data_IF_756995191591
#
_entry.id   IF_756995191591
#
_cell.length_a   1.000
_cell.length_b   1.000
_cell.length_c   1.000
_cell.angle_alpha   90.00
_cell.angle_beta   90.00
_cell.angle_gamma   90.00
#
_symmetry.space_group_name_H-M   'P 1'
#
loop_
_entity.id
_entity.type
_entity.pdbx_description
1 polymer ?
#
# COMPACT_ATOMS: atom_id res chain seq x y z
N UNK A 1 32.46 -24.42 51.91
CA UNK A 1 30.84 -24.65 51.88
C UNK A 1 31.17 -22.74 50.77
N UNK A 2 30.64 -22.84 49.69
CA UNK A 2 31.07 -21.87 48.67
C UNK A 2 29.16 -21.42 48.30
N UNK A 3 29.70 -20.02 48.38
CA UNK A 3 27.54 -20.01 48.04
C UNK A 3 27.15 -20.09 47.15
N UNK A 4 26.16 -20.60 47.28
CA UNK A 4 25.26 -20.29 45.71
C UNK A 4 24.51 -19.65 45.27
N UNK A 5 25.33 -18.13 45.86
CA UNK A 5 24.42 -16.45 45.44
C UNK A 5 24.95 -16.15 43.98
N UNK A 6 25.86 -17.36 43.21
CA UNK A 6 25.83 -16.93 41.94
C UNK A 6 25.31 -17.30 40.54
N UNK A 7 24.56 -18.35 40.94
CA UNK A 7 23.54 -18.73 39.87
C UNK A 7 22.44 -18.11 39.71
N UNK A 8 21.22 -17.59 40.50
CA UNK A 8 20.23 -16.77 40.43
C UNK A 8 20.20 -15.38 39.57
N UNK A 9 21.66 -14.67 40.29
CA UNK A 9 22.14 -14.00 39.67
C UNK A 9 22.87 -14.00 38.32
N UNK A 10 23.03 -14.82 37.43
CA UNK A 10 23.66 -15.32 36.21
C UNK A 10 22.06 -15.58 35.69
N UNK A 11 21.80 -15.95 35.83
CA UNK A 11 20.31 -16.29 35.23
C UNK A 11 19.68 -14.80 35.03
N UNK A 12 19.60 -14.25 35.74
CA UNK A 12 18.63 -13.20 35.91
C UNK A 12 19.42 -12.05 34.92
N UNK A 13 20.88 -12.22 34.90
CA UNK A 13 21.59 -11.16 33.79
C UNK A 13 21.47 -11.80 32.87
N UNK A 14 21.51 -13.14 32.22
CA UNK A 14 21.24 -14.11 30.67
C UNK A 14 19.72 -13.27 30.42
N UNK A 15 18.91 -13.78 31.60
CA UNK A 15 17.27 -13.32 30.91
C UNK A 15 17.34 -11.86 30.33
N UNK A 16 18.24 -11.28 31.57
CA UNK A 16 18.27 -9.28 31.07
C UNK A 16 18.42 -9.43 29.69
N UNK A 17 19.50 -9.54 29.67
CA UNK A 17 19.90 -9.47 28.03
C UNK A 17 19.31 -10.17 26.87
N UNK A 18 18.85 -11.47 27.23
CA UNK A 18 18.19 -11.46 26.17
C UNK A 18 17.14 -11.34 25.71
N UNK A 19 15.90 -10.20 26.91
CA UNK A 19 15.02 -9.62 26.47
C UNK A 19 16.07 -8.26 25.54
N UNK A 20 16.85 -7.41 26.41
CA UNK A 20 17.49 -6.55 25.92
C UNK A 20 17.40 -6.48 24.19
N UNK A 21 18.25 -7.63 24.31
CA UNK A 21 18.99 -8.01 22.67
C UNK A 21 17.26 -8.00 21.77
N UNK A 22 16.22 -9.23 22.42
CA UNK A 22 14.74 -8.96 22.03
C UNK A 22 14.40 -7.61 21.27
N UNK A 23 14.55 -6.94 22.26
CA UNK A 23 14.11 -5.58 22.16
C UNK A 23 14.58 -4.68 21.34
N UNK A 24 15.80 -4.78 21.32
CA UNK A 24 16.45 -3.59 20.39
C UNK A 24 16.37 -4.20 18.88
N UNK A 25 16.44 -5.90 19.00
CA UNK A 25 15.75 -6.31 17.61
C UNK A 25 14.43 -6.23 16.92
N UNK A 26 13.70 -6.09 17.60
CA UNK A 26 11.88 -5.66 17.62
C UNK A 26 11.93 -3.83 17.17
N UNK A 27 12.68 -3.04 18.20
CA UNK A 27 12.92 -1.68 17.64
C UNK A 27 13.34 -1.74 16.49
N UNK A 28 14.57 -1.93 16.51
CA UNK A 28 15.34 -2.05 14.82
C UNK A 28 14.08 -2.93 13.68
N UNK A 29 13.83 -3.71 13.60
CA UNK A 29 12.86 -4.08 13.15
C UNK A 29 11.58 -3.27 12.45
N UNK A 30 10.87 -3.07 13.70
CA UNK A 30 9.73 -1.57 13.29
C UNK A 30 10.45 -0.62 12.98
N UNK A 31 11.34 0.11 13.08
CA UNK A 31 11.80 1.19 12.77
C UNK A 31 12.24 1.43 11.29
N UNK A 32 13.00 0.34 10.80
CA UNK A 32 13.84 0.17 9.66
C UNK A 32 13.24 -1.00 8.52
N UNK A 33 12.52 -1.97 9.17
CA UNK A 33 12.02 -2.65 8.00
C UNK A 33 10.63 -3.07 7.90
N UNK A 34 9.55 -2.92 8.82
CA UNK A 34 8.31 -3.12 8.46
C UNK A 34 7.13 -2.00 9.19
N UNK A 35 6.64 -1.57 9.02
CA UNK A 35 5.15 -0.83 9.21
C UNK A 35 4.43 -1.15 9.60
N UNK A 36 3.34 -1.13 10.50
CA UNK A 36 2.24 -1.38 10.78
C UNK A 36 1.54 -0.49 10.10
N UNK A 37 0.25 -0.33 9.52
CA UNK A 37 -0.50 0.32 8.69
C UNK A 37 -1.87 -0.30 8.90
N UNK A 38 -2.87 0.38 8.43
CA UNK A 38 -4.10 -0.15 8.85
C UNK A 38 -4.97 0.81 7.58
N UNK A 39 -5.97 -0.16 7.02
CA UNK A 39 -6.49 0.27 5.82
C UNK A 39 -7.81 1.07 6.56
N UNK A 40 -7.86 2.43 6.02
CA UNK A 40 -9.05 3.25 6.77
C UNK A 40 -10.57 3.60 5.70
N UNK A 41 -10.57 3.01 4.40
CA UNK A 41 -11.18 3.29 3.73
C UNK A 41 -11.37 2.14 2.74
N UNK A 42 -12.73 2.02 1.94
CA UNK A 42 -13.39 0.54 0.47
C UNK A 42 -12.34 1.60 -0.54
N UNK A 43 -11.03 1.67 -0.76
CA UNK A 43 -10.59 2.27 -2.16
C UNK A 43 -10.22 1.12 -2.70
N UNK A 44 -9.76 0.55 -1.90
CA UNK A 44 -8.98 -0.76 -2.28
C UNK A 44 -9.75 -2.27 -2.26
N UNK A 45 -10.79 -2.49 -1.87
CA UNK A 45 -11.79 -3.37 -2.29
C UNK A 45 -11.79 -3.69 -3.52
N UNK A 46 -11.60 -5.48 -4.14
CA UNK A 46 -12.08 -6.14 -2.83
C UNK A 46 -10.14 -6.76 -2.26
N UNK A 47 -9.22 -6.14 -2.52
CA UNK A 47 -7.90 -6.79 -2.20
C UNK A 47 -7.61 -6.82 -1.16
N UNK A 48 -8.00 -5.33 -0.65
CA UNK A 48 -8.03 -5.36 0.76
C UNK A 48 -9.21 -4.54 1.36
N UNK A 49 -9.71 -5.27 2.56
CA UNK A 49 -10.97 -4.33 3.29
C UNK A 49 -10.98 -3.52 4.73
N UNK A 50 -11.51 -2.61 4.55
CA UNK A 50 -11.40 -1.79 5.52
C UNK A 50 -11.43 -2.30 7.07
N UNK A 51 -10.68 -2.32 8.04
CA UNK A 51 -10.00 -3.12 9.36
C UNK A 51 -9.27 -3.99 9.27
N UNK A 52 -9.06 -4.59 7.92
CA UNK A 52 -7.56 -4.56 7.82
C UNK A 52 -6.14 -3.99 8.06
N UNK A 53 -5.22 -5.04 9.08
CA UNK A 53 -3.86 -4.69 9.47
C UNK A 53 -3.18 -5.09 8.66
N UNK A 54 -2.13 -4.49 7.90
CA UNK A 54 -0.85 -4.55 7.24
C UNK A 54 0.52 -4.93 7.48
N UNK A 55 1.41 -5.53 6.72
CA UNK A 55 2.59 -4.89 6.90
C UNK A 55 3.02 -5.30 6.05
N UNK A 56 4.21 -3.36 6.30
CA UNK A 56 4.19 -3.02 4.87
C UNK A 56 6.18 -2.90 4.73
N UNK A 57 6.01 -3.29 3.68
CA UNK A 57 7.84 -3.60 3.23
C UNK A 57 8.32 -2.23 3.13
N UNK A 58 9.14 -1.37 3.87
CA UNK A 58 9.50 -0.50 3.62
C UNK A 58 10.95 0.19 2.66
N UNK A 59 11.63 -1.33 2.64
CA UNK A 59 13.03 -1.32 1.77
C UNK A 59 12.50 -1.74 0.30
N UNK A 60 11.63 -2.79 -0.21
CA UNK A 60 11.64 -3.14 -1.37
C UNK A 60 11.59 -2.31 -2.72
N UNK A 61 11.09 -1.45 -2.67
CA UNK A 61 11.29 -0.06 -3.23
C UNK A 61 12.17 1.00 -3.34
N UNK A 62 13.72 0.66 -2.37
CA UNK A 62 14.66 1.77 -2.25
C UNK A 62 14.22 2.63 -1.24
N UNK A 63 13.00 3.53 -0.71
CA UNK A 63 12.61 4.33 -0.18
C UNK A 63 13.01 4.74 0.96
N UNK A 64 12.90 3.53 1.81
CA UNK A 64 13.72 3.53 3.15
C UNK A 64 15.06 2.87 3.38
N UNK A 65 15.79 2.37 2.88
CA UNK A 65 17.12 1.91 2.50
C UNK A 65 18.34 2.59 2.67
N UNK A 66 18.30 4.20 2.98
CA UNK A 66 19.47 5.22 2.71
C UNK A 66 20.80 4.32 2.50
N UNK A 67 21.46 4.45 3.71
CA UNK A 67 23.13 4.21 3.61
C UNK A 67 22.81 2.06 2.92
N UNK A 68 21.86 1.39 3.32
CA UNK A 68 21.51 -0.06 3.71
C UNK A 68 21.40 -0.33 2.53
N UNK A 69 20.69 0.52 1.57
CA UNK A 69 20.20 -0.25 -0.09
C UNK A 69 21.26 -1.00 -0.54
N UNK A 70 22.55 -1.08 -0.76
CA UNK A 70 23.14 -2.28 -1.46
C UNK A 70 23.23 -3.30 -0.83
N UNK A 71 22.68 -3.54 0.64
CA UNK A 71 22.69 -4.64 1.66
C UNK A 71 21.53 -5.47 1.64
N UNK A 72 20.35 -4.80 1.21
CA UNK A 72 18.80 -5.20 1.09
C UNK A 72 18.05 -5.52 -0.50
N UNK A 73 17.78 -6.63 -0.62
CA UNK A 73 17.30 -6.57 -1.86
C UNK A 73 16.24 -5.62 -2.41
N UNK A 74 16.53 -4.90 -3.61
CA UNK A 74 15.79 -3.47 -3.74
C UNK A 74 15.06 -4.22 -5.31
N UNK A 75 14.03 -3.92 -5.75
CA UNK A 75 13.22 -3.84 -7.15
C UNK A 75 12.56 -2.40 -7.77
N UNK A 76 12.70 -1.97 -8.41
CA UNK A 76 11.69 -0.73 -8.91
C UNK A 76 10.26 -1.42 -8.85
N UNK A 77 9.33 -0.01 -9.12
CA UNK A 77 7.79 -0.65 -8.90
C UNK A 77 7.54 -1.08 -10.34
N UNK A 78 6.83 -1.95 -10.09
CA UNK A 78 6.35 -2.76 -11.19
C UNK A 78 4.51 -2.51 -11.84
N UNK A 79 4.00 -2.53 -13.24
CA UNK A 79 2.75 -2.50 -12.99
C UNK A 79 2.08 -3.59 -11.94
N UNK A 80 0.68 -3.75 -11.45
CA UNK A 80 0.05 -4.01 -10.71
C UNK A 80 0.55 -4.54 -8.79
N UNK A 81 1.44 -3.94 -8.91
CA UNK A 81 2.12 -3.78 -7.54
C UNK A 81 1.26 -2.74 -6.52
N UNK A 82 0.71 -3.10 -5.58
CA UNK A 82 0.21 -2.15 -4.46
C UNK A 82 1.62 -1.69 -4.20
N UNK A 83 1.30 -0.44 -3.57
CA UNK A 83 2.41 1.15 -2.67
C UNK A 83 1.91 1.62 -2.21
N UNK A 84 2.74 2.19 -0.69
CA UNK A 84 2.00 2.87 -0.10
C UNK A 84 2.99 4.07 -0.09
N UNK A 85 2.51 4.94 -0.56
CA UNK A 85 2.98 6.56 -0.78
C UNK A 85 2.66 7.78 0.22
N UNK A 86 3.21 8.32 0.39
CA UNK A 86 2.80 10.10 1.08
C UNK A 86 1.97 10.56 0.40
N UNK A 87 0.40 11.07 0.69
CA UNK A 87 -0.18 12.04 0.16
C UNK A 87 0.93 12.85 -0.82
N UNK A 88 -0.19 13.09 -1.61
CA UNK A 88 0.39 14.35 -2.44
C UNK A 88 -0.38 15.52 -1.97
N UNK A 89 -1.87 15.59 -1.88
CA UNK A 89 -2.85 16.75 -1.21
C UNK A 89 -2.33 17.09 0.36
N UNK A 90 -2.22 15.58 0.96
CA UNK A 90 -2.07 15.85 1.91
C UNK A 90 -0.86 15.03 2.73
N UNK A 91 0.16 15.73 3.01
CA UNK A 91 1.85 14.88 3.25
C UNK A 91 1.86 14.88 4.48
N UNK A 92 0.55 14.58 5.00
CA UNK A 92 0.30 13.76 6.51
C UNK A 92 0.06 12.44 6.92
N UNK A 93 -0.77 12.22 5.42
CA UNK A 93 -1.36 11.17 5.36
C UNK A 93 -0.57 9.77 4.10
N UNK A 94 -0.57 8.89 4.48
CA UNK A 94 -0.17 7.25 3.60
C UNK A 94 -1.29 6.98 2.64
N UNK A 95 -1.34 7.13 1.88
CA UNK A 95 -2.38 6.51 0.64
C UNK A 95 -1.82 4.83 0.07
N UNK A 96 -2.49 3.62 0.15
CA UNK A 96 -2.11 2.69 -0.60
C UNK A 96 -3.25 2.66 -1.80
N UNK A 97 -2.41 2.73 -2.74
CA UNK A 97 -2.94 2.32 -4.35
C UNK A 97 -2.25 1.18 -5.24
N UNK A 98 -2.87 0.72 -6.13
CA UNK A 98 -2.06 -0.09 -6.89
C UNK A 98 -1.56 0.84 -8.03
N UNK A 99 -0.41 0.46 -8.67
CA UNK A 99 0.85 0.83 -9.88
C UNK A 99 -0.10 0.27 -10.83
N UNK A 100 -0.86 0.82 -11.61
CA UNK A 100 -1.18 0.55 -12.80
C UNK A 100 -0.63 0.93 -14.24
N UNK A 101 0.07 1.70 -13.72
CA UNK A 101 1.40 2.55 -15.65
C UNK A 101 2.61 3.07 -14.17
N UNK A 102 4.01 3.00 -15.10
CA UNK A 102 4.92 3.56 -14.56
C UNK A 102 5.85 4.72 -15.68
N UNK A 103 6.77 5.12 -15.47
CA UNK A 103 7.82 6.01 -16.13
C UNK A 103 7.76 5.58 -17.97
N UNK A 104 7.02 6.68 -18.88
CA UNK A 104 6.72 6.53 -20.30
C UNK A 104 5.61 5.71 -20.42
N UNK A 105 4.98 4.88 -19.81
CA UNK A 105 3.35 4.85 -20.13
C UNK A 105 2.71 5.47 -20.62
N UNK A 106 1.64 5.58 -21.65
CA UNK A 106 0.34 6.17 -22.22
C UNK A 106 -0.59 5.71 -21.65
N UNK A 107 -1.29 6.64 -20.05
CA UNK A 107 -2.27 5.94 -19.96
C UNK A 107 -3.20 6.66 -20.43
N UNK A 108 -5.07 5.90 -20.91
CA UNK A 108 -6.34 6.50 -20.75
C UNK A 108 -7.56 5.74 -20.48
N UNK A 109 -8.63 6.13 -19.86
CA UNK A 109 -9.59 5.59 -19.26
C UNK A 109 -10.35 5.87 -19.99
N UNK A 110 -11.23 4.88 -20.94
CA UNK A 110 -12.53 4.93 -21.75
C UNK A 110 -13.89 4.41 -21.11
N UNK A 111 -14.65 4.74 -20.68
CA UNK A 111 -15.67 4.05 -20.09
C UNK A 111 -15.35 3.06 -19.01
N UNK A 112 -14.64 3.42 -18.24
CA UNK A 112 -14.30 2.69 -17.00
C UNK A 112 -13.06 1.78 -17.23
N UNK A 113 -12.88 1.75 -18.67
CA UNK A 113 -11.94 0.64 -18.93
C UNK A 113 -10.05 1.49 -19.03
N UNK A 114 -9.56 0.92 -18.56
CA UNK A 114 -7.81 1.41 -17.92
C UNK A 114 -7.12 0.54 -19.55
N UNK A 115 -6.43 1.24 -20.45
CA UNK A 115 -5.95 1.55 -21.71
C UNK A 115 -4.14 2.04 -21.53
N UNK A 116 -3.50 0.89 -21.63
CA UNK A 116 -1.94 1.46 -21.90
C UNK A 116 -1.81 1.55 -23.50
N UNK A 117 -0.90 2.73 -23.62
CA UNK A 117 -0.47 2.62 -24.88
C UNK A 117 -1.96 2.02 -25.87
N UNK A 118 -2.65 2.88 -25.83
CA UNK A 118 -3.91 1.83 -26.50
C UNK A 118 -4.79 0.86 -26.54
N UNK A 119 -3.74 0.26 -25.62
CA UNK A 119 -4.32 -1.23 -25.54
C UNK A 119 -5.03 -1.45 -24.11
N UNK A 120 -6.25 -2.51 -24.56
CA UNK A 120 -6.94 -2.53 -23.00
C UNK A 120 -6.31 -3.66 -22.39
N UNK A 121 -6.45 -3.34 -20.70
CA UNK A 121 -5.84 -3.94 -20.31
C UNK A 121 -6.70 -4.82 -19.28
N UNK A 122 -6.68 -6.25 -18.98
CA UNK A 122 -7.63 -6.72 -17.95
C UNK A 122 -7.05 -6.93 -16.91
N UNK A 123 -8.31 -6.02 -15.79
CA UNK A 123 -8.19 -5.67 -14.51
C UNK A 123 -9.25 -6.44 -13.90
N UNK A 124 -9.87 -7.83 -14.74
CA UNK A 124 -10.83 -8.54 -13.68
C UNK A 124 -10.73 -9.04 -12.98
N UNK A 125 -9.42 -9.44 -12.60
CA UNK A 125 -9.28 -10.18 -11.41
C UNK A 125 -9.60 -9.28 -10.07
N UNK A 126 -9.18 -7.78 -9.82
CA UNK A 126 -9.20 -6.86 -8.83
C UNK A 126 -9.77 -5.71 -8.96
N UNK A 127 -10.21 -5.80 -10.32
CA UNK A 127 -11.16 -3.82 -10.47
C UNK A 127 -12.76 -4.05 -9.86
N UNK A 128 -12.97 -3.64 -9.21
CA UNK A 128 -14.34 -3.49 -8.86
C UNK A 128 -15.34 -1.93 -9.24
N UNK A 129 -16.10 -1.97 -9.90
CA UNK A 129 -17.57 -0.60 -10.13
C UNK A 129 -18.30 -0.62 -8.87
N UNK A 130 -18.44 0.09 -8.13
CA UNK A 130 -19.89 0.27 -7.39
C UNK A 130 -21.13 0.60 -7.87
N UNK A 131 -20.73 1.76 -8.85
CA UNK A 131 -21.81 2.82 -9.71
C UNK A 131 -21.90 1.76 -11.06
N UNK A 132 -22.82 1.46 -11.75
CA UNK A 132 -23.03 1.07 -12.89
C UNK A 132 -23.33 2.16 -14.07
N UNK A 133 -23.26 3.47 -13.79
CA UNK A 133 -23.33 4.71 -13.97
C UNK A 133 -21.88 4.79 -14.54
N UNK A 134 -21.79 5.19 -16.29
CA UNK A 134 -20.88 5.63 -16.77
C UNK A 134 -20.78 7.18 -17.31
N UNK A 135 -19.82 8.05 -16.64
CA UNK A 135 -19.65 9.37 -16.95
C UNK A 135 -19.12 10.03 -18.42
N UNK A 136 -18.90 9.95 -19.45
CA UNK A 136 -18.68 10.62 -20.17
C UNK A 136 -17.86 11.48 -19.95
N UNK A 137 -16.51 12.03 -20.62
CA UNK A 137 -16.32 13.90 -20.86
C UNK A 137 -17.07 14.65 -21.50
N UNK A 138 -17.23 15.61 -20.28
CA UNK A 138 -18.31 16.42 -20.69
C UNK A 138 -17.55 17.76 -20.49
N UNK A 139 -18.24 18.77 -21.28
CA UNK A 139 -17.98 20.55 -20.62
C UNK A 139 -19.22 20.61 -19.45
N UNK A 140 -20.67 19.55 -20.01
CA UNK A 140 -21.65 20.28 -18.64
C UNK A 140 -21.04 19.53 -17.27
N UNK A 141 -20.48 18.66 -17.05
CA UNK A 141 -20.10 18.11 -16.30
C UNK A 141 -18.94 18.76 -15.40
N UNK A 142 -18.79 18.71 -14.01
CA UNK A 142 -17.86 18.69 -12.77
C UNK A 142 -16.89 17.69 -13.25
N UNK A 143 -15.68 18.50 -13.52
CA UNK A 143 -14.43 17.27 -13.76
C UNK A 143 -14.19 16.83 -13.13
N UNK A 144 -14.43 16.90 -11.73
CA UNK A 144 -14.16 15.49 -10.83
C UNK A 144 -15.30 14.30 -11.57
N UNK A 145 -16.36 14.56 -11.67
CA UNK A 145 -17.34 13.45 -11.93
C UNK A 145 -17.22 12.60 -13.25
N UNK A 146 -16.54 13.08 -14.57
CA UNK A 146 -15.96 12.51 -15.61
C UNK A 146 -15.18 11.92 -15.71
N UNK A 147 -14.01 12.52 -14.85
CA UNK A 147 -12.44 11.77 -14.95
C UNK A 147 -12.68 10.58 -13.91
N UNK A 148 -13.77 10.22 -13.24
CA UNK A 148 -13.78 9.03 -12.54
C UNK A 148 -13.69 7.77 -13.35
N UNK A 149 -14.75 8.19 -14.83
CA UNK A 149 -14.66 7.09 -16.01
C UNK A 149 -13.82 7.26 -16.49
N UNK A 150 -13.53 8.53 -17.35
CA UNK A 150 -12.97 9.12 -18.61
C UNK A 150 -11.59 9.71 -18.52
N UNK A 151 -10.29 9.30 -18.39
CA UNK A 151 -9.13 10.31 -18.33
C UNK A 151 -8.36 10.20 -19.48
N UNK A 152 -7.21 11.03 -20.00
CA UNK A 152 -6.19 11.20 -20.50
C UNK A 152 -6.62 11.23 -21.99
N UNK A 153 -5.92 10.44 -23.02
CA UNK A 153 -4.64 9.72 -23.04
C UNK A 153 -3.59 10.91 -22.12
N UNK A 154 -2.39 10.39 -21.06
CA UNK A 154 -1.76 10.73 -20.41
C UNK A 154 -0.15 10.63 -20.58
N UNK A 155 0.92 10.85 -20.30
CA UNK A 155 1.78 10.19 -20.36
C UNK A 155 2.42 10.02 -19.20
N UNK A 156 2.72 9.18 -18.57
CA UNK A 156 3.31 9.08 -16.97
C UNK A 156 4.50 9.94 -17.28
N UNK A 157 4.92 11.20 -16.71
CA UNK A 157 6.60 11.46 -16.55
C UNK A 157 7.37 10.51 -15.81
N UNK A 158 8.34 10.78 -16.28
CA UNK A 158 9.95 10.37 -15.56
C UNK A 158 10.02 10.17 -14.06
N UNK A 159 10.14 9.24 -13.55
CA UNK A 159 10.17 9.38 -11.75
C UNK A 159 8.97 9.18 -11.43
N UNK A 160 7.57 8.90 -11.99
CA UNK A 160 6.83 8.88 -11.80
C UNK A 160 5.53 7.17 -12.04
N UNK A 161 4.84 7.59 -11.08
CA UNK A 161 3.99 6.26 -11.52
C UNK A 161 2.45 6.94 -11.44
N UNK A 162 1.48 5.84 -12.10
CA UNK A 162 0.26 6.24 -12.36
C UNK A 162 -0.59 5.18 -11.11
N UNK A 163 -1.21 5.98 -10.04
CA UNK A 163 -1.78 4.96 -8.89
C UNK A 163 -3.18 5.04 -9.03
N UNK A 164 -3.90 3.97 -9.25
CA UNK A 164 -5.68 3.70 -9.20
C UNK A 164 -5.91 2.91 -7.48
N UNK A 165 -7.25 3.25 -7.66
CA UNK A 165 -7.57 2.37 -6.18
C UNK A 165 -8.43 0.88 -7.12
N UNK A 166 -8.37 -0.15 -6.30
CA UNK A 166 -9.04 -1.22 -6.63
C UNK A 166 -11.00 -0.92 -7.12
N UNK A 167 -11.16 -0.02 -6.03
CA UNK A 167 -12.55 0.10 -5.95
C UNK A 167 -12.67 1.62 -6.98
N UNK A 168 -12.88 1.35 -8.21
CA UNK A 168 -12.44 2.60 -9.30
C UNK A 168 -13.75 3.83 -8.91
N UNK A 169 -14.85 3.47 -8.58
CA UNK A 169 -15.75 4.53 -8.29
C UNK A 169 -15.76 5.26 -7.05
N UNK A 170 -15.16 4.75 -5.76
CA UNK A 170 -15.18 5.78 -4.57
C UNK A 170 -13.24 6.10 -4.30
N UNK A 171 -12.45 5.73 -5.59
CA UNK A 171 -11.29 6.04 -4.98
C UNK A 171 -10.88 7.42 -5.45
N UNK A 172 -10.00 8.39 -4.59
CA UNK A 172 -9.31 9.42 -4.70
C UNK A 172 -7.91 9.00 -5.33
N UNK A 173 -7.43 9.39 -6.60
CA UNK A 173 -6.07 8.16 -6.81
C UNK A 173 -5.66 9.59 -8.14
N UNK A 174 -4.26 9.00 -9.20
CA UNK A 174 -4.20 9.67 -9.84
C UNK A 174 -4.60 10.29 -10.69
N UNK A 175 -6.02 9.41 -11.14
CA UNK A 175 -7.08 10.27 -11.88
C UNK A 175 -7.30 12.09 -11.66
N UNK A 176 -7.27 11.72 -10.44
CA UNK A 176 -7.54 13.13 -9.79
C UNK A 176 -6.57 14.05 -8.92
N UNK A 177 -5.46 13.75 -8.61
CA UNK A 177 -4.33 14.02 -7.83
C UNK A 177 -3.01 13.86 -8.97
N UNK A 178 -2.85 13.59 -9.39
CA UNK A 178 -1.92 13.26 -11.07
C UNK A 178 -1.21 12.16 -10.80
N UNK A 179 0.47 12.11 -11.20
CA UNK A 179 0.90 10.81 -11.26
C UNK A 179 2.17 11.28 -9.91
N UNK A 180 2.11 10.20 -9.34
CA UNK A 180 2.74 9.73 -7.70
C UNK A 180 4.57 9.48 -8.24
N UNK A 181 5.33 10.75 -7.68
CA UNK A 181 6.87 10.50 -7.60
C UNK A 181 6.93 9.25 -7.07
N UNK A 182 8.12 8.58 -7.88
CA UNK A 182 8.28 7.75 -6.71
C UNK A 182 9.53 7.53 -5.31
N UNK A 183 9.54 8.98 -5.23
CA UNK A 183 10.38 10.09 -4.10
C UNK A 183 9.26 9.78 -3.05
N UNK A 184 8.30 9.94 -3.48
CA UNK A 184 6.95 9.45 -2.38
C UNK A 184 6.39 8.10 -1.95
N UNK A 185 6.82 6.95 -2.61
CA UNK A 185 6.55 5.78 -2.16
C UNK A 185 7.70 5.56 -1.26
N UNK A 186 6.94 5.34 0.08
CA UNK A 186 6.73 4.47 1.16
C UNK A 186 7.16 2.54 1.02
N UNK A 187 6.44 2.31 0.64
CA UNK A 187 6.80 0.21 0.37
C UNK A 187 5.78 -0.37 0.44
N UNK A 188 5.52 -1.37 0.30
CA UNK A 188 5.35 -1.98 -0.56
C UNK A 188 4.36 -3.13 0.90
N UNK A 189 2.52 -3.53 0.74
CA UNK A 189 1.97 -4.20 2.14
C UNK A 189 2.98 -5.82 1.35
N UNK A 190 3.04 -6.67 2.65
CA UNK A 190 3.26 -7.98 2.70
C UNK A 190 2.18 -9.07 2.68
N UNK A 191 1.38 -8.44 4.17
CA UNK A 191 0.77 -9.45 4.17
C UNK A 191 -0.25 -8.46 5.69
N UNK A 192 -1.56 -9.20 5.40
CA UNK A 192 -2.66 -9.08 6.13
C UNK A 192 -2.24 -9.69 7.73
N UNK A 193 -2.01 -9.08 8.82
CA UNK A 193 -1.62 -9.77 10.06
C UNK A 193 -2.94 -9.77 11.06
N UNK A 194 -3.97 -8.77 10.52
CA UNK A 194 -5.08 -8.87 11.64
C UNK A 194 -6.34 -8.35 10.62
N UNK A 195 -7.24 -8.86 10.78
CA UNK A 195 -8.55 -8.33 9.98
C UNK A 195 -9.84 -8.48 10.92
N UNK A 196 -10.58 -7.30 10.92
CA UNK A 196 -11.63 -6.72 11.57
C UNK A 196 -12.68 -5.77 10.69
N UNK A 197 -13.96 -6.57 10.92
CA UNK A 197 -15.09 -5.75 10.86
C UNK A 197 -15.79 -5.20 12.01
N UNK A 198 -15.85 -3.44 11.58
CA UNK A 198 -16.14 -2.52 12.50
C UNK A 198 -17.69 -2.34 12.36
N UNK A 199 -18.04 -2.57 11.20
CA UNK A 199 -19.72 -2.61 11.26
C UNK A 199 -20.53 -4.01 11.48
N UNK A 200 -19.69 -5.25 11.37
CA UNK A 200 -20.54 -6.34 11.89
C UNK A 200 -20.41 -6.56 13.58
N UNK A 201 -19.53 -5.37 14.48
CA UNK A 201 -19.53 -5.65 15.63
C UNK A 201 -18.03 -5.93 16.39
N UNK A 202 -17.92 -5.46 17.76
CA UNK A 202 -16.74 -4.94 17.83
C UNK A 202 -15.82 -6.48 18.10
N UNK A 203 -16.51 -7.40 18.25
CA UNK A 203 -15.96 -9.33 18.34
C UNK A 203 -15.73 -9.68 16.88
N UNK A 204 -16.23 -9.29 15.52
CA UNK A 204 -16.26 -9.75 14.54
C UNK A 204 -15.07 -10.10 13.86
N UNK A 205 -13.68 -10.90 13.83
CA UNK A 205 -12.64 -11.00 13.55
C UNK A 205 -13.12 -11.80 11.85
N UNK A 206 -12.11 -11.49 11.00
CA UNK A 206 -11.75 -11.95 9.71
C UNK A 206 -11.00 -12.87 9.50
N UNK A 207 -10.67 -14.15 10.32
CA UNK A 207 -9.71 -14.77 10.50
C UNK A 207 -9.13 -15.53 9.29
N UNK A 208 -10.20 -16.04 8.35
CA UNK A 208 -9.74 -16.28 7.01
C UNK A 208 -8.63 -15.29 6.19
N UNK A 209 -8.79 -13.77 6.65
CA UNK A 209 -8.27 -12.97 6.12
C UNK A 209 -6.53 -13.07 6.65
N UNK A 210 -6.52 -13.29 7.84
CA UNK A 210 -4.96 -13.60 8.57
C UNK A 210 -4.09 -14.18 7.82
N UNK A 211 -3.15 -13.86 7.65
CA UNK A 211 -1.35 -14.37 6.68
C UNK A 211 -1.58 -13.98 5.51
N UNK A 212 -2.72 -13.23 4.95
CA UNK A 212 -3.51 -13.13 3.39
C UNK A 212 -2.29 -12.08 3.10
N UNK A 213 -1.62 -12.33 1.96
CA UNK A 213 -0.44 -11.43 1.01
C UNK A 213 -1.75 -11.22 -0.16
N UNK A 214 -1.79 -9.43 -0.19
CA UNK A 214 -2.21 -8.65 -0.79
C UNK A 214 -1.80 -8.97 -2.18
N UNK A 215 -2.61 -8.95 -3.10
CA UNK A 215 -1.86 -9.32 -4.50
C UNK A 215 -3.17 -8.66 -5.99
#
# INVERSE_FOLDING_TARGET
>A
MTPNVSWGRRIVTDVAVALLVAAVFALFTRAFLVQAYRIPSESMEPALLVGDHLLINKFIFGAGAGRWGPLVPQREVRRGDLVTFQGIEDPSQELLKRCVAIAGDEVEIDAKRLRLGGTAVDESAYVVHSDELVYPRSDFLHETVWRRDSFGPEQVPERSLFCLGDNRDISRDSRFFGPVGTDLVRGRPLLVYWSRNREAGPWRFRWRRTLHVPR
#
